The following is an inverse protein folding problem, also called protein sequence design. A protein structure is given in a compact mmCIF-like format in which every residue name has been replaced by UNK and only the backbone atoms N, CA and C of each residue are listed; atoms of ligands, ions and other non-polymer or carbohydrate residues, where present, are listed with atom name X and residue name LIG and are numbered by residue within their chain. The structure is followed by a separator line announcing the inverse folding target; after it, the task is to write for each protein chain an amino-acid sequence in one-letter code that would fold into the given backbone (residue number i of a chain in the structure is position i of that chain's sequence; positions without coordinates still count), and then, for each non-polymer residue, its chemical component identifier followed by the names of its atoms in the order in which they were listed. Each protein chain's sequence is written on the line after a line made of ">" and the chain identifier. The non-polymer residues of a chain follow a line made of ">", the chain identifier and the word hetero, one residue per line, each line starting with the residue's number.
data_IF_478408355379
#
_entry.id   IF_478408355379
#
_cell.length_a   1.000
_cell.length_b   1.000
_cell.length_c   1.000
_cell.angle_alpha   90.00
_cell.angle_beta   90.00
_cell.angle_gamma   90.00
#
_symmetry.space_group_name_H-M   'P 1'
#
loop_
_entity.id
_entity.type
_entity.pdbx_description
1 polymer ?
#
# COMPACT_ATOMS: atom_id res chain seq x y z
N UNK A 1 -12.66 -35.89 37.44
CA UNK A 1 -11.29 -36.12 37.73
C UNK A 1 -9.97 -35.46 37.33
N UNK A 2 -9.62 -34.20 37.74
CA UNK A 2 -8.77 -34.19 39.01
C UNK A 2 -7.53 -34.66 38.04
N UNK A 3 -6.53 -33.41 37.11
CA UNK A 3 -5.26 -33.44 38.12
C UNK A 3 -4.13 -31.91 37.44
N UNK A 4 -4.42 -31.33 38.78
CA UNK A 4 -3.58 -30.03 38.89
C UNK A 4 -2.02 -30.30 38.65
N UNK A 5 -1.11 -29.70 38.16
CA UNK A 5 0.27 -29.68 38.92
C UNK A 5 0.79 -28.39 38.30
N UNK A 6 1.22 -27.62 39.06
CA UNK A 6 1.89 -26.52 39.19
C UNK A 6 3.45 -26.77 39.34
N UNK A 7 4.71 -26.15 38.69
CA UNK A 7 5.85 -26.31 39.64
C UNK A 7 6.22 -25.06 38.99
N UNK A 8 6.88 -23.90 40.06
CA UNK A 8 7.51 -22.56 41.08
C UNK A 8 8.59 -22.37 40.42
N UNK A 9 8.82 -21.04 40.43
CA UNK A 9 10.00 -20.53 40.72
C UNK A 9 11.50 -20.95 40.87
N UNK A 10 12.61 -20.48 39.76
CA UNK A 10 13.79 -19.94 40.87
C UNK A 10 14.66 -19.32 40.01
N UNK A 11 14.34 -17.49 41.62
CA UNK A 11 15.37 -16.74 40.78
C UNK A 11 16.85 -16.64 40.78
N UNK A 12 17.80 -16.28 40.07
CA UNK A 12 18.85 -15.97 40.89
C UNK A 12 19.75 -14.62 40.17
N UNK A 13 19.51 -13.78 40.77
CA UNK A 13 20.69 -12.52 40.85
C UNK A 13 21.62 -12.63 40.99
N UNK A 14 22.77 -12.28 40.41
CA UNK A 14 23.98 -12.13 40.73
C UNK A 14 24.29 -10.65 40.01
N UNK A 15 24.68 -9.39 41.25
CA UNK A 15 25.71 -8.21 41.16
C UNK A 15 26.90 -8.73 40.66
N UNK A 16 27.73 -8.04 40.18
CA UNK A 16 28.92 -7.74 40.50
C UNK A 16 29.33 -6.08 40.25
N UNK A 17 29.93 -5.42 41.07
CA UNK A 17 30.58 -3.77 40.31
C UNK A 17 32.02 -4.09 41.35
N UNK A 18 32.19 -3.10 40.70
CA UNK A 18 34.07 -2.54 40.92
C UNK A 18 34.94 -2.74 39.59
N UNK A 19 35.70 -1.23 39.30
CA UNK A 19 35.88 -0.27 40.08
C UNK A 19 36.74 0.54 39.41
N UNK A 20 36.96 1.85 39.68
CA UNK A 20 37.79 2.92 39.07
C UNK A 20 39.14 2.90 39.70
N UNK A 21 39.92 3.38 38.90
CA UNK A 21 41.57 3.85 39.58
C UNK A 21 41.81 4.93 38.59
N UNK A 22 41.88 5.95 38.77
CA UNK A 22 42.93 7.22 38.51
C UNK A 22 43.91 7.09 38.77
N UNK A 23 44.94 7.39 38.03
CA UNK A 23 46.42 8.46 38.66
C UNK A 23 47.02 8.77 37.49
N UNK A 24 47.41 9.33 37.16
CA UNK A 24 48.18 10.69 37.53
C UNK A 24 49.79 10.58 37.85
N UNK A 25 50.51 11.66 36.97
CA UNK A 25 52.03 12.27 36.60
C UNK A 25 52.44 12.45 35.71
N UNK A 26 52.70 14.11 35.76
CA UNK A 26 53.44 15.26 35.60
C UNK A 26 55.17 14.74 34.96
N UNK A 27 55.38 15.04 33.97
CA UNK A 27 56.51 16.27 33.69
C UNK A 27 57.16 16.11 32.08
N UNK A 28 57.10 17.40 31.93
CA UNK A 28 58.60 17.88 31.49
C UNK A 28 58.96 17.70 29.36
N UNK A 29 58.92 18.48 29.05
CA UNK A 29 59.67 19.55 28.43
C UNK A 29 61.05 19.19 27.54
N UNK A 30 60.85 19.07 26.49
CA UNK A 30 62.15 19.60 25.36
C UNK A 30 61.82 20.45 24.13
N UNK A 31 62.17 21.44 23.78
CA UNK A 31 62.03 22.04 22.11
C UNK A 31 62.84 21.36 21.44
N UNK A 32 62.28 20.83 19.98
CA UNK A 32 63.33 21.28 19.13
C UNK A 32 62.38 22.35 17.74
N UNK A 33 62.74 23.22 17.23
CA UNK A 33 62.15 23.78 15.77
C UNK A 33 62.03 22.93 15.11
N UNK A 34 61.29 22.78 14.18
CA UNK A 34 61.21 22.08 12.64
C UNK A 34 60.32 22.47 11.79
N UNK A 35 60.53 23.73 11.42
CA UNK A 35 59.33 24.53 10.23
C UNK A 35 58.91 23.17 9.21
N UNK A 36 58.15 22.80 9.05
CA UNK A 36 57.36 21.57 7.91
C UNK A 36 56.21 22.55 7.82
N UNK A 37 55.52 22.82 6.31
CA UNK A 37 54.63 23.70 5.82
C UNK A 37 53.07 22.44 6.03
N UNK A 38 52.21 22.82 6.67
CA UNK A 38 50.74 22.38 6.76
C UNK A 38 50.13 22.50 5.30
N UNK A 39 50.05 21.85 4.67
CA UNK A 39 48.99 21.41 3.45
C UNK A 39 47.64 21.25 3.86
N UNK A 40 47.40 21.97 4.11
CA UNK A 40 45.60 22.69 4.61
C UNK A 40 44.81 20.78 3.31
N UNK A 41 44.57 20.29 3.89
CA UNK A 41 43.82 19.18 3.89
C UNK A 41 42.28 19.40 4.26
N UNK A 42 41.47 19.96 3.73
CA UNK A 42 39.83 20.58 3.86
C UNK A 42 39.41 19.23 3.67
N UNK A 43 39.69 18.19 4.93
CA UNK A 43 38.40 17.78 5.40
C UNK A 43 36.96 18.65 5.05
N UNK A 44 36.13 17.87 4.07
CA UNK A 44 34.93 18.04 3.58
C UNK A 44 34.30 17.28 4.81
N UNK A 45 33.57 18.17 5.70
CA UNK A 45 33.01 17.60 7.07
C UNK A 45 31.75 17.20 6.13
N UNK A 46 31.68 15.83 5.81
CA UNK A 46 30.15 14.96 5.22
C UNK A 46 29.30 15.14 6.77
N UNK A 47 28.07 16.55 6.99
CA UNK A 47 27.23 16.43 7.64
C UNK A 47 26.72 15.05 7.39
N UNK A 48 26.70 14.26 8.35
CA UNK A 48 25.77 13.46 8.50
C UNK A 48 24.39 13.86 9.30
N UNK A 49 23.64 14.53 8.56
CA UNK A 49 22.57 14.83 8.78
C UNK A 49 21.66 13.60 8.89
N UNK A 50 21.38 13.25 10.54
CA UNK A 50 19.99 12.24 10.17
C UNK A 50 19.25 12.38 9.33
N UNK A 51 18.62 10.57 8.38
CA UNK A 51 18.13 10.91 7.64
C UNK A 51 16.21 11.32 7.76
N UNK A 52 15.92 11.84 7.30
CA UNK A 52 14.36 12.09 7.57
C UNK A 52 13.36 10.45 7.34
N UNK A 53 12.88 10.41 8.12
CA UNK A 53 11.82 9.20 7.97
C UNK A 53 10.92 9.96 7.65
N UNK A 54 10.21 9.00 6.39
CA UNK A 54 8.62 9.49 5.85
C UNK A 54 8.27 8.03 6.13
N UNK A 55 6.72 7.98 6.75
CA UNK A 55 6.05 6.70 7.18
C UNK A 55 5.24 6.44 6.01
N UNK A 56 4.94 5.55 5.31
CA UNK A 56 3.79 4.95 4.29
C UNK A 56 3.53 3.77 4.65
N UNK A 57 1.76 4.17 4.56
CA UNK A 57 1.54 3.41 4.80
C UNK A 57 0.68 2.35 3.59
N UNK A 58 1.21 0.79 3.70
CA UNK A 58 0.01 0.52 2.26
C UNK A 58 -0.38 -1.26 2.80
N UNK A 59 -0.87 -1.68 1.53
CA UNK A 59 -2.21 -3.05 2.25
C UNK A 59 -1.38 -4.33 1.12
N UNK A 60 -0.85 -4.88 2.01
CA UNK A 60 -0.91 -5.95 1.39
C UNK A 60 0.52 -6.48 0.98
N UNK A 61 1.29 -7.69 0.98
CA UNK A 61 2.53 -7.90 0.63
C UNK A 61 3.13 -7.84 -1.01
N UNK A 62 2.70 -7.84 -1.38
CA UNK A 62 2.91 -6.75 -2.93
C UNK A 62 3.56 -6.04 -2.66
N UNK A 63 2.89 -4.89 -1.82
CA UNK A 63 3.60 -3.50 -2.13
C UNK A 63 4.16 -3.49 -1.50
N UNK A 64 5.17 -4.33 -0.32
CA UNK A 64 6.80 -4.11 -0.01
C UNK A 64 7.28 -4.59 -1.26
N UNK A 65 7.16 -5.52 -2.54
CA UNK A 65 8.15 -5.19 -3.42
C UNK A 65 7.81 -4.20 -4.37
N UNK A 66 6.64 -3.43 -4.79
CA UNK A 66 6.62 -1.99 -5.55
C UNK A 66 7.22 -1.15 -5.00
N UNK A 67 7.59 -0.97 -3.39
CA UNK A 67 7.80 0.24 -3.29
C UNK A 67 9.68 0.27 -2.65
N UNK A 68 10.12 -1.21 -3.05
CA UNK A 68 11.64 -1.84 -2.78
C UNK A 68 12.44 -0.65 -3.35
N UNK A 69 12.54 -0.64 -4.76
CA UNK A 69 12.94 0.14 -5.87
C UNK A 69 13.05 1.78 -5.00
N UNK A 70 11.96 2.34 -4.95
CA UNK A 70 11.84 3.98 -4.39
C UNK A 70 12.23 3.90 -3.16
N UNK A 71 12.30 3.04 -2.36
CA UNK A 71 13.09 2.61 -0.86
C UNK A 71 14.59 2.81 -0.93
N UNK A 72 15.18 2.02 -2.03
CA UNK A 72 16.52 2.50 -2.58
C UNK A 72 17.33 3.35 -2.97
N UNK A 73 16.65 4.16 -4.06
CA UNK A 73 16.79 5.14 -4.54
C UNK A 73 16.52 6.67 -2.83
N UNK A 74 15.90 6.74 -2.47
CA UNK A 74 15.25 7.60 -1.42
C UNK A 74 16.25 7.43 -0.42
N UNK A 75 16.88 6.11 -0.08
CA UNK A 75 18.10 6.13 0.99
C UNK A 75 19.13 6.78 0.46
N UNK A 76 19.60 6.69 -0.33
CA UNK A 76 20.84 7.41 -1.47
C UNK A 76 20.24 9.24 -1.01
N UNK A 77 18.96 9.39 -0.91
CA UNK A 77 19.26 11.00 -1.10
C UNK A 77 19.13 11.45 0.78
N UNK A 78 19.23 10.19 1.52
CA UNK A 78 19.11 10.73 2.94
C UNK A 78 17.63 10.38 3.49
N UNK A 79 16.52 9.76 3.01
CA UNK A 79 15.17 9.71 2.96
C UNK A 79 15.01 8.31 3.73
N UNK A 80 14.83 7.81 4.85
CA UNK A 80 14.38 6.60 5.04
C UNK A 80 12.87 6.63 5.33
N UNK A 81 12.78 5.59 3.95
CA UNK A 81 11.13 5.15 3.90
C UNK A 81 10.82 3.86 4.16
N UNK A 82 9.43 4.31 5.21
CA UNK A 82 9.48 2.84 6.52
C UNK A 82 8.23 2.57 5.82
N UNK A 83 7.80 1.59 5.58
CA UNK A 83 6.60 0.92 4.98
C UNK A 83 5.71 0.63 6.30
N UNK A 84 4.39 0.70 6.63
CA UNK A 84 3.62 0.26 7.16
C UNK A 84 2.41 -0.68 7.23
N UNK A 85 2.50 -1.59 6.97
CA UNK A 85 2.20 -2.53 6.26
C UNK A 85 0.16 -2.88 7.08
N UNK A 86 -0.71 -2.56 6.30
CA UNK A 86 -1.97 -2.69 6.96
C UNK A 86 -2.87 -3.86 6.53
N UNK A 87 -3.82 -4.36 7.37
CA UNK A 87 -4.41 -5.86 6.73
C UNK A 87 -5.79 -5.91 5.96
N UNK A 88 -6.39 -4.47 5.81
CA UNK A 88 -7.83 -3.58 5.45
C UNK A 88 -7.40 -2.47 4.79
N UNK A 89 -8.28 -2.34 3.89
CA UNK A 89 -8.57 -1.18 3.26
C UNK A 89 -9.17 0.04 4.60
N UNK A 90 -9.98 0.04 5.34
CA UNK A 90 -10.29 0.83 6.67
C UNK A 90 -9.57 1.58 7.19
N UNK A 91 -8.70 1.19 7.82
CA UNK A 91 -7.37 1.88 8.13
C UNK A 91 -6.45 2.82 7.99
N UNK A 92 -5.69 2.79 7.12
CA UNK A 92 -4.75 3.48 6.51
C UNK A 92 -5.54 4.72 6.04
N UNK A 93 -6.51 5.42 5.45
CA UNK A 93 -6.77 6.62 5.41
C UNK A 93 -6.71 7.33 6.66
N UNK A 94 -7.61 6.44 8.15
CA UNK A 94 -7.45 7.41 9.55
C UNK A 94 -6.20 7.31 10.30
N UNK A 95 -5.57 6.44 10.15
CA UNK A 95 -4.23 6.71 10.70
C UNK A 95 -3.27 7.64 9.72
N UNK A 96 -3.56 8.11 7.88
CA UNK A 96 -2.79 9.22 7.88
C UNK A 96 -3.30 10.43 8.36
N UNK A 97 -4.62 10.25 8.44
CA UNK A 97 -5.40 11.87 9.06
C UNK A 97 -5.11 11.96 10.45
N UNK A 98 -4.77 11.05 11.54
CA UNK A 98 -4.71 10.80 12.22
C UNK A 98 -3.06 11.84 13.08
N UNK A 99 -2.33 11.81 11.56
CA UNK A 99 -0.63 11.97 11.33
C UNK A 99 0.22 10.25 12.73
N UNK A 100 -0.76 9.24 12.22
CA UNK A 100 0.19 8.05 12.63
C UNK A 100 1.28 7.47 11.23
N UNK A 101 0.97 7.99 10.33
CA UNK A 101 2.02 8.12 9.11
C UNK A 101 1.69 9.04 8.33
N UNK A 102 2.47 9.33 7.51
CA UNK A 102 2.64 10.50 6.80
C UNK A 102 2.43 10.47 5.39
N UNK A 103 2.36 9.54 4.60
CA UNK A 103 1.54 9.16 3.77
C UNK A 103 0.85 7.73 3.36
N UNK A 104 0.09 7.56 2.57
CA UNK A 104 -0.30 5.95 2.38
C UNK A 104 -0.36 5.58 0.66
N UNK A 105 -0.51 4.63 0.51
CA UNK A 105 -0.44 4.38 -1.12
C UNK A 105 -1.03 2.84 -1.39
N UNK A 106 -2.39 2.59 -1.10
CA UNK A 106 -3.41 1.51 -1.40
C UNK A 106 -4.67 1.33 -1.77
N UNK A 107 -4.87 2.37 -2.48
CA UNK A 107 -6.64 2.72 -2.85
C UNK A 107 -6.21 3.84 -4.32
N UNK A 108 -7.38 3.25 -4.84
CA UNK A 108 -8.02 4.13 -5.94
C UNK A 108 -8.75 5.68 -5.97
N UNK A 109 -8.39 6.51 -6.71
CA UNK A 109 -9.28 8.25 -6.35
C UNK A 109 -10.55 7.89 -6.17
N UNK A 110 -11.59 7.09 -6.23
CA UNK A 110 -13.00 7.24 -6.18
C UNK A 110 -12.81 6.38 -4.60
N UNK A 111 -12.30 5.75 -4.49
CA UNK A 111 -12.27 4.99 -2.76
C UNK A 111 -11.99 5.91 -1.88
N UNK A 112 -11.00 6.61 -2.03
CA UNK A 112 -10.43 7.81 -1.22
C UNK A 112 -11.48 9.01 -1.30
N UNK A 113 -12.02 9.33 -2.34
CA UNK A 113 -13.43 10.39 -2.35
C UNK A 113 -14.12 10.02 -1.25
N UNK A 114 -14.96 8.33 -1.67
CA UNK A 114 -15.87 7.91 -0.88
C UNK A 114 -15.34 8.26 0.74
N UNK A 115 -14.36 7.72 1.02
CA UNK A 115 -13.96 7.82 2.46
C UNK A 115 -13.85 9.54 2.98
N UNK A 116 -13.23 10.62 2.05
CA UNK A 116 -13.39 11.88 2.48
C UNK A 116 -14.88 12.21 2.82
N UNK A 117 -16.05 12.03 1.73
CA UNK A 117 -17.18 12.26 2.08
C UNK A 117 -17.85 11.56 3.13
N UNK A 118 -17.51 10.33 3.51
CA UNK A 118 -18.36 9.67 4.67
C UNK A 118 -17.21 10.11 6.31
N UNK A 119 -16.37 10.61 6.10
CA UNK A 119 -15.37 10.59 7.26
C UNK A 119 -14.86 12.07 7.85
N UNK A 120 -15.43 12.65 6.73
CA UNK A 120 -14.66 14.11 6.60
C UNK A 120 -13.06 14.05 6.72
N UNK A 121 -12.38 13.50 6.38
CA UNK A 121 -10.56 13.10 6.19
C UNK A 121 -10.18 14.24 5.56
N UNK A 122 -8.96 15.30 5.89
CA UNK A 122 -8.66 16.43 5.59
C UNK A 122 -7.33 15.66 4.90
N UNK A 123 -7.26 14.65 3.87
CA UNK A 123 -6.15 14.06 2.89
C UNK A 123 -6.52 14.70 1.92
N UNK A 124 -5.57 14.04 0.47
CA UNK A 124 -5.98 14.42 -0.96
C UNK A 124 -4.50 13.55 -1.88
N UNK A 125 -4.92 13.53 -2.98
CA UNK A 125 -4.06 12.64 -3.68
C UNK A 125 -2.32 13.55 -4.38
N UNK A 126 -1.26 12.47 -3.95
CA UNK A 126 -0.43 13.76 -4.51
C UNK A 126 0.49 13.26 -5.83
N UNK A 127 0.60 11.97 -6.08
CA UNK A 127 0.70 11.30 -6.94
C UNK A 127 -0.22 9.92 -7.18
N UNK A 128 -0.18 9.23 -8.58
CA UNK A 128 -0.42 8.44 -9.17
C UNK A 128 0.39 7.86 -9.42
N UNK A 129 0.02 6.20 -8.97
CA UNK A 129 0.72 5.00 -9.26
C UNK A 129 0.61 4.01 -10.60
N UNK A 130 -0.78 3.18 -9.95
CA UNK A 130 -1.17 2.67 -11.41
C UNK A 130 -2.57 1.92 -11.47
N UNK A 131 -2.95 1.31 -12.51
CA UNK A 131 -4.29 1.26 -12.59
C UNK A 131 -4.02 -0.22 -12.89
N UNK A 132 -5.18 -0.94 -12.43
CA UNK A 132 -5.26 -2.80 -12.55
C UNK A 132 -6.74 -3.17 -12.91
N UNK A 133 -6.83 -3.92 -13.51
CA UNK A 133 -8.33 -4.63 -14.01
C UNK A 133 -9.20 -4.58 -12.52
N UNK A 134 -10.21 -4.85 -12.42
CA UNK A 134 -11.18 -6.01 -10.97
C UNK A 134 -11.69 -7.26 -11.91
N UNK A 135 -11.07 -8.06 -11.78
CA UNK A 135 -11.25 -9.75 -11.75
C UNK A 135 -12.35 -10.45 -11.55
N UNK A 136 -12.56 -11.58 -12.39
CA UNK A 136 -13.80 -12.68 -11.29
C UNK A 136 -12.69 -13.86 -11.61
N UNK A 137 -12.72 -14.40 -10.47
CA UNK A 137 -11.73 -15.90 -10.59
C UNK A 137 -13.06 -16.72 -9.46
N UNK A 138 -12.44 -18.01 -10.32
CA UNK A 138 -13.43 -19.33 -9.85
C UNK A 138 -12.13 -20.47 -9.84
N UNK A 139 -12.40 -21.06 -8.61
CA UNK A 139 -11.81 -23.04 -8.30
C UNK A 139 -12.31 -24.15 -9.16
N UNK A 140 -13.78 -23.53 -9.33
CA UNK A 140 -14.84 -24.23 -10.24
C UNK A 140 -15.35 -24.63 -11.86
N UNK A 141 -15.07 -23.15 -11.90
CA UNK A 141 -15.70 -22.73 -13.56
C UNK A 141 -14.26 -21.89 -14.32
N UNK A 142 -15.00 -22.47 -15.43
CA UNK A 142 -13.42 -21.83 -16.37
C UNK A 142 -13.83 -20.45 -17.46
N UNK A 143 -15.29 -20.69 -17.21
CA UNK A 143 -15.80 -19.29 -18.02
C UNK A 143 -17.02 -19.19 -17.46
N UNK A 144 -17.38 -17.75 -17.70
CA UNK A 144 -18.95 -17.32 -17.20
C UNK A 144 -20.41 -18.30 -17.52
N UNK A 145 -19.65 -18.32 -18.57
CA UNK A 145 -21.04 -19.29 -19.36
C UNK A 145 -21.20 -20.96 -18.65
N UNK A 146 -20.12 -20.87 -17.67
CA UNK A 146 -20.71 -22.11 -17.02
C UNK A 146 -21.27 -21.58 -15.52
N UNK A 147 -21.89 -20.30 -15.74
CA UNK A 147 -22.42 -20.22 -13.82
C UNK A 147 -24.16 -20.72 -14.28
N UNK A 148 -24.63 -21.20 -13.52
CA UNK A 148 -25.88 -21.39 -13.24
C UNK A 148 -26.87 -20.91 -12.33
N UNK A 149 -28.06 -21.11 -12.17
CA UNK A 149 -28.72 -21.33 -11.23
C UNK A 149 -28.39 -21.50 -9.96
N UNK A 150 -28.44 -20.36 -8.46
CA UNK A 150 -27.89 -20.93 -7.57
C UNK A 150 -26.65 -21.14 -6.90
N UNK A 151 -25.92 -20.75 -8.02
CA UNK A 151 -24.73 -19.94 -7.78
C UNK A 151 -24.29 -19.29 -6.77
N UNK A 152 -23.02 -19.12 -6.54
CA UNK A 152 -22.95 -17.96 -5.23
C UNK A 152 -21.71 -17.08 -6.22
N UNK A 153 -21.55 -15.75 -5.93
CA UNK A 153 -20.27 -14.66 -6.26
C UNK A 153 -20.41 -13.80 -5.07
N UNK A 154 -18.89 -14.25 -4.76
CA UNK A 154 -18.28 -13.38 -4.12
C UNK A 154 -18.06 -12.08 -4.25
N UNK A 155 -18.29 -10.65 -3.87
CA UNK A 155 -17.75 -9.12 -4.18
C UNK A 155 -17.42 -8.65 -2.72
N UNK A 156 -16.49 -7.37 -2.78
CA UNK A 156 -16.55 -6.65 -1.41
C UNK A 156 -17.31 -5.54 -1.44
N UNK A 157 -17.33 -5.54 0.12
CA UNK A 157 -18.65 -5.02 0.57
C UNK A 157 -18.62 -3.61 0.57
N UNK A 158 -17.37 -2.70 0.37
CA UNK A 158 -17.07 -1.60 0.21
C UNK A 158 -17.73 -0.79 -1.10
N UNK A 159 -18.38 0.77 -0.69
CA UNK A 159 -19.43 1.10 -1.57
C UNK A 159 -18.64 0.70 -3.11
N UNK A 160 -17.63 1.54 -3.35
CA UNK A 160 -16.67 1.57 -4.16
C UNK A 160 -15.92 0.67 -5.03
N UNK A 161 -15.82 -0.26 -4.27
CA UNK A 161 -14.82 -1.80 -4.60
C UNK A 161 -16.19 -2.54 -5.06
N UNK A 162 -17.31 -2.32 -4.46
CA UNK A 162 -18.58 -3.39 -4.54
C UNK A 162 -19.62 -2.35 -5.39
N UNK A 163 -19.63 -1.73 -6.25
CA UNK A 163 -20.12 -1.22 -7.36
C UNK A 163 -19.21 -1.36 -8.47
N UNK A 164 -18.20 -1.02 -8.47
CA UNK A 164 -17.27 -1.54 -9.40
C UNK A 164 -16.92 -2.88 -9.80
N UNK A 165 -17.67 -4.00 -8.86
CA UNK A 165 -17.62 -5.28 -8.97
C UNK A 165 -19.13 -5.51 -9.54
N UNK A 166 -20.02 -5.42 -9.27
CA UNK A 166 -21.30 -5.01 -9.89
C UNK A 166 -21.05 -4.64 -11.51
N UNK A 167 -20.24 -3.48 -11.93
CA UNK A 167 -19.82 -3.25 -13.02
C UNK A 167 -19.19 -3.89 -14.11
N UNK A 168 -18.55 -4.76 -13.08
CA UNK A 168 -17.78 -6.02 -13.72
C UNK A 168 -18.63 -6.99 -14.39
N UNK A 169 -19.19 -7.51 -13.51
CA UNK A 169 -20.81 -8.19 -13.60
C UNK A 169 -21.45 -8.21 -14.69
N UNK A 170 -22.14 -7.01 -14.82
CA UNK A 170 -22.52 -6.41 -15.72
C UNK A 170 -21.79 -6.73 -17.25
N UNK A 171 -20.69 -5.86 -16.95
CA UNK A 171 -19.92 -6.17 -18.70
C UNK A 171 -20.20 -7.86 -19.06
N UNK A 172 -19.44 -8.70 -17.85
CA UNK A 172 -19.67 -9.85 -18.08
C UNK A 172 -20.90 -10.86 -18.38
N UNK A 173 -22.16 -10.05 -18.66
CA UNK A 173 -23.40 -10.02 -18.98
C UNK A 173 -24.54 -11.05 -17.83
N UNK A 174 -23.48 -11.16 -16.59
CA UNK A 174 -23.96 -11.71 -15.84
C UNK A 174 -25.97 -11.22 -15.10
N UNK A 175 -25.44 -9.84 -15.06
CA UNK A 175 -26.85 -8.82 -14.25
C UNK A 175 -26.71 -7.99 -15.57
N UNK A 176 -27.93 -6.93 -15.56
CA UNK A 176 -27.99 -6.07 -15.46
C UNK A 176 -28.74 -4.86 -14.49
N UNK A 177 -27.63 -3.70 -14.64
CA UNK A 177 -27.69 -2.31 -13.57
C UNK A 177 -28.74 -1.31 -14.18
N UNK A 178 -29.32 -0.89 -13.22
CA UNK A 178 -29.98 0.51 -13.36
C UNK A 178 -29.20 1.55 -13.82
N UNK A 179 -29.65 1.89 -14.96
CA UNK A 179 -28.52 3.00 -15.71
C UNK A 179 -28.69 4.21 -14.98
N UNK A 180 -29.32 4.40 -14.15
CA UNK A 180 -29.70 5.57 -13.07
C UNK A 180 -28.84 5.24 -11.97
N UNK A 181 -28.00 4.52 -11.45
CA UNK A 181 -27.52 4.20 -10.35
C UNK A 181 -26.28 4.61 -10.15
N UNK A 182 -25.71 5.78 -10.81
CA UNK A 182 -25.08 6.25 -11.20
C UNK A 182 -23.34 5.43 -10.89
N UNK A 183 -22.02 6.05 -10.36
CA UNK A 183 -20.95 5.71 -10.78
C UNK A 183 -20.53 4.64 -9.37
N UNK A 184 -21.38 3.91 -8.52
CA UNK A 184 -21.39 3.58 -7.28
C UNK A 184 -22.43 2.54 -6.91
N UNK A 185 -23.18 1.49 -8.08
CA UNK A 185 -24.12 0.68 -8.22
C UNK A 185 -24.14 0.01 -6.45
N UNK A 186 -25.23 -0.35 -5.80
CA UNK A 186 -24.93 -1.54 -4.94
C UNK A 186 -25.97 -2.56 -5.73
N UNK A 187 -26.02 -3.78 -4.76
CA UNK A 187 -27.22 -4.81 -5.08
C UNK A 187 -28.87 -4.28 -5.52
N UNK A 188 -28.86 -3.47 -4.65
CA UNK A 188 -30.75 -3.47 -5.01
C UNK A 188 -31.08 -2.74 -6.27
N UNK A 189 -29.74 -1.63 -6.56
CA UNK A 189 -29.23 -1.57 -8.46
C UNK A 189 -29.54 -2.55 -9.26
N UNK A 190 -29.46 -3.78 -8.87
CA UNK A 190 -30.02 -4.41 -9.98
C UNK A 190 -31.22 -5.13 -10.34
N UNK A 191 -31.44 -4.40 -11.63
CA UNK A 191 -32.80 -4.60 -12.37
C UNK A 191 -33.07 -6.36 -12.65
N UNK A 192 -31.97 -6.62 -13.68
CA UNK A 192 -32.13 -8.24 -14.15
C UNK A 192 -30.54 -9.14 -13.50
N UNK A 193 -30.77 -10.10 -13.59
CA UNK A 193 -30.06 -11.39 -13.28
C UNK A 193 -30.38 -12.45 -13.99
N UNK A 194 -29.47 -12.64 -15.24
CA UNK A 194 -29.23 -13.13 -16.70
C UNK A 194 -29.45 -14.37 -16.25
N UNK A 195 -28.05 -14.71 -15.44
CA UNK A 195 -28.21 -15.86 -14.58
C UNK A 195 -28.66 -16.19 -13.08
N UNK A 196 -29.12 -16.43 -11.96
CA UNK A 196 -29.62 -16.24 -11.09
C UNK A 196 -28.90 -16.83 -10.32
N UNK A 197 -27.85 -16.30 -10.18
CA UNK A 197 -27.14 -16.28 -9.04
C UNK A 197 -27.45 -15.69 -7.68
N UNK A 198 -26.13 -15.86 -6.63
CA UNK A 198 -26.67 -15.20 -5.25
C UNK A 198 -25.83 -14.70 -5.17
N UNK A 199 -25.61 -13.09 -4.69
CA UNK A 199 -24.32 -12.06 -4.87
C UNK A 199 -23.92 -12.18 -3.31
N UNK A 200 -22.88 -12.27 -2.68
CA UNK A 200 -22.34 -12.72 -1.50
C UNK A 200 -21.70 -11.37 -1.53
N UNK A 201 -21.77 -10.49 -0.25
CA UNK A 201 -20.69 -9.44 -0.14
C UNK A 201 -20.12 -9.54 1.74
N UNK A 202 -18.73 -9.38 0.78
CA UNK A 202 -17.81 -9.93 2.34
C UNK A 202 -17.09 -8.24 2.18
N UNK A 203 -15.60 -8.48 3.00
CA UNK A 203 -14.89 -7.35 3.43
C UNK A 203 -13.89 -8.34 2.09
N UNK A 204 -12.89 -6.91 1.45
CA UNK A 204 -12.02 -7.04 0.13
C UNK A 204 -11.02 -7.77 0.42
N UNK A 205 -10.39 -8.20 2.25
CA UNK A 205 -9.43 -9.16 2.26
C UNK A 205 -9.94 -10.54 2.57
N UNK A 206 -10.94 -10.62 2.96
CA UNK A 206 -11.19 -12.64 3.27
C UNK A 206 -11.99 -13.37 1.64
N UNK A 207 -12.46 -12.62 0.75
CA UNK A 207 -12.74 -12.60 -0.38
C UNK A 207 -12.10 -13.82 -0.89
N UNK A 208 -10.72 -13.77 -1.14
CA UNK A 208 -9.93 -14.48 -2.37
C UNK A 208 -9.54 -16.21 -1.44
N UNK A 209 -9.53 -15.67 0.21
CA UNK A 209 -9.72 -16.96 0.60
C UNK A 209 -11.08 -18.20 0.99
N UNK A 210 -12.22 -17.30 0.15
CA UNK A 210 -13.31 -17.75 0.29
C UNK A 210 -13.44 -18.75 -1.34
N UNK A 211 -13.00 -18.68 -2.41
CA UNK A 211 -13.07 -19.32 -3.63
C UNK A 211 -13.39 -20.35 -3.52
N UNK A 212 -12.94 -21.52 -2.92
CA UNK A 212 -13.47 -23.05 -2.22
C UNK A 212 -14.35 -22.78 -2.24
N UNK A 213 -15.30 -22.09 -1.34
CA UNK A 213 -16.86 -22.34 -0.59
C UNK A 213 -17.88 -21.45 -1.96
N UNK A 214 -17.18 -20.74 -2.84
CA UNK A 214 -18.14 -19.62 -3.38
C UNK A 214 -18.20 -20.68 -5.29
N UNK A 215 -18.72 -19.94 -6.12
CA UNK A 215 -19.09 -20.77 -6.82
C UNK A 215 -17.99 -19.48 -8.45
N UNK A 216 -17.38 -18.44 -7.78
CA UNK A 216 -16.80 -17.54 -8.60
C UNK A 216 -16.63 -15.90 -7.49
N UNK A 217 -15.48 -15.21 -7.56
CA UNK A 217 -15.26 -14.49 -6.65
C UNK A 217 -14.73 -13.36 -7.32
N UNK A 218 -15.32 -11.84 -7.07
CA UNK A 218 -14.38 -10.17 -7.40
C UNK A 218 -13.65 -10.15 -6.30
N UNK A 219 -12.27 -10.29 -6.72
CA UNK A 219 -10.97 -9.79 -5.89
C UNK A 219 -10.10 -8.90 -6.55
N UNK A 220 -9.85 -8.02 -4.99
CA UNK A 220 -8.69 -7.08 -5.46
C UNK A 220 -7.40 -7.07 -6.01
N UNK A 221 -6.91 -7.01 -6.60
CA UNK A 221 -5.53 -7.45 -7.57
C UNK A 221 -4.08 -7.26 -6.31
N UNK A 222 -4.57 -7.12 -5.41
CA UNK A 222 -3.51 -6.93 -4.39
C UNK A 222 -3.17 -7.84 -3.63
N UNK A 223 -4.61 -8.30 -3.01
CA UNK A 223 -5.27 -9.95 -2.77
C UNK A 223 -4.85 -11.05 -3.24
N UNK A 224 -5.52 -10.82 -4.98
CA UNK A 224 -5.21 -11.93 -5.54
C UNK A 224 -3.35 -12.40 -5.98
N UNK A 225 -2.54 -11.43 -5.89
CA UNK A 225 -1.21 -11.49 -6.24
C UNK A 225 -0.75 -12.21 -4.63
N UNK A 226 -1.13 -11.54 -3.58
CA UNK A 226 -0.50 -12.37 -2.25
C UNK A 226 -0.76 -13.24 -2.09
N UNK A 227 -2.10 -14.10 -2.72
CA UNK A 227 -2.88 -15.04 -2.63
C UNK A 227 -2.27 -16.12 -3.95
N UNK A 228 -1.58 -15.79 -4.78
CA UNK A 228 -0.67 -16.42 -5.73
C UNK A 228 -1.71 -16.15 -7.31
N UNK A 229 -2.51 -15.82 -7.33
CA UNK A 229 -2.89 -15.79 -8.42
C UNK A 229 -2.35 -14.67 -10.01
N UNK A 230 -2.58 -14.73 -10.84
CA UNK A 230 -2.04 -14.39 -12.09
C UNK A 230 -3.02 -13.39 -12.69
N UNK A 231 -3.31 -12.46 -13.48
CA UNK A 231 -4.56 -12.18 -14.36
C UNK A 231 -4.99 -13.16 -15.34
N UNK A 232 -4.20 -14.14 -15.42
CA UNK A 232 -4.38 -15.18 -16.80
C UNK A 232 -5.54 -16.52 -16.05
N UNK A 233 -5.23 -15.84 -14.22
CA UNK A 233 -6.60 -17.34 -14.11
C UNK A 233 -8.00 -16.44 -13.66
N UNK A 234 -8.22 -15.30 -14.02
CA UNK A 234 -9.23 -14.65 -13.98
C UNK A 234 -9.99 -15.50 -15.29
N UNK A 235 -11.03 -15.85 -14.58
CA UNK A 235 -12.38 -15.99 -16.06
C UNK A 235 -13.42 -14.92 -16.63
N UNK A 236 -13.15 -13.81 -16.06
CA UNK A 236 -13.40 -12.54 -16.52
C UNK A 236 -12.49 -11.48 -15.90
N UNK A 237 -12.38 -10.36 -16.74
CA UNK A 237 -11.85 -9.15 -16.35
C UNK A 237 -12.32 -7.59 -16.92
N UNK A 238 -12.62 -6.80 -16.33
CA UNK A 238 -12.51 -5.36 -16.19
C UNK A 238 -11.82 -5.19 -17.91
N UNK A 239 -12.13 -4.74 -18.65
CA UNK A 239 -10.94 -4.03 -19.61
C UNK A 239 -10.62 -2.37 -19.58
N UNK A 240 -11.67 -2.32 -18.86
CA UNK A 240 -11.80 -0.29 -18.92
C UNK A 240 -10.60 -0.08 -17.71
N UNK A 241 -9.34 0.29 -18.55
CA UNK A 241 -8.36 1.06 -17.79
C UNK A 241 -8.04 2.48 -18.08
N UNK A 242 -8.84 3.15 -18.84
CA UNK A 242 -8.99 4.63 -19.14
C UNK A 242 -9.88 5.26 -18.00
N UNK A 243 -10.14 4.60 -17.28
CA UNK A 243 -10.70 5.47 -16.17
C UNK A 243 -10.34 5.72 -14.80
N UNK A 244 -10.01 7.17 -14.99
CA UNK A 244 -8.87 8.10 -14.20
C UNK A 244 -9.78 7.85 -12.60
N UNK A 245 -11.07 7.35 -12.42
CA UNK A 245 -11.48 7.73 -11.18
C UNK A 245 -10.98 5.99 -10.68
N UNK A 246 -10.33 5.45 -10.94
CA UNK A 246 -9.90 3.99 -10.69
C UNK A 246 -8.00 3.99 -10.52
N UNK A 247 -7.33 4.29 -10.60
CA UNK A 247 -6.23 5.12 -10.71
C UNK A 247 -5.58 4.86 -9.52
N UNK A 248 -4.91 4.14 -8.86
CA UNK A 248 -4.47 4.08 -7.99
C UNK A 248 -3.48 5.47 -7.34
N UNK A 249 -3.40 5.76 -6.46
CA UNK A 249 -2.69 6.92 -5.86
C UNK A 249 -1.14 6.87 -4.73
N UNK A 250 -1.07 7.62 -4.29
CA UNK A 250 -0.06 8.00 -2.80
C UNK A 250 -0.85 9.27 -2.51
N UNK A 251 -1.78 9.27 -0.93
CA UNK A 251 -2.58 10.45 -0.61
C UNK A 251 -1.39 10.86 0.82
N UNK A 252 -1.77 12.22 0.96
CA UNK A 252 -1.38 12.47 1.82
C UNK A 252 -1.87 13.78 2.86
N UNK A 253 -1.67 14.15 3.96
CA UNK A 253 -2.57 15.15 4.94
C UNK A 253 -2.50 16.28 4.25
N UNK A 254 -3.54 16.89 3.82
CA UNK A 254 -3.52 19.24 2.82
C UNK A 254 -2.65 19.73 3.75
N UNK A 255 -2.98 19.59 5.42
CA UNK A 255 -1.93 20.39 6.09
C UNK A 255 -0.96 20.80 6.19
N UNK A 256 -0.10 18.72 5.24
CA UNK A 256 1.59 18.73 5.34
C UNK A 256 2.24 19.57 3.99
N UNK A 257 0.72 19.69 3.17
CA UNK A 257 1.16 20.70 1.92
C UNK A 257 1.26 22.18 1.79
N UNK A 258 1.15 22.49 3.09
CA UNK A 258 1.59 24.07 3.58
C UNK A 258 3.11 24.11 3.68
N UNK A 259 3.95 23.11 4.08
CA UNK A 259 4.97 23.08 4.48
C UNK A 259 5.86 22.81 3.45
N UNK A 260 7.05 23.60 3.14
CA UNK A 260 7.41 23.49 0.97
C UNK A 260 7.98 22.76 1.63
N UNK A 261 8.87 22.05 3.00
CA UNK A 261 10.15 21.03 3.36
C UNK A 261 9.62 19.42 3.00
N UNK A 262 8.33 19.49 3.67
CA UNK A 262 7.46 18.31 3.21
C UNK A 262 7.13 17.75 1.86
N UNK A 263 6.52 18.97 1.04
CA UNK A 263 6.15 19.20 0.17
C UNK A 263 7.60 18.36 -0.79
N UNK A 264 9.03 19.03 -0.89
CA UNK A 264 9.73 18.82 -1.58
C UNK A 264 10.55 17.23 -0.84
N UNK A 265 10.15 16.67 0.08
CA UNK A 265 10.39 15.41 0.45
C UNK A 265 8.84 14.65 -0.08
N UNK A 266 7.71 14.76 0.13
CA UNK A 266 6.79 13.88 -0.92
C UNK A 266 7.38 13.96 -2.41
N UNK A 267 7.25 14.75 -3.06
CA UNK A 267 8.17 15.04 -4.41
C UNK A 267 8.95 13.96 -5.00
N UNK A 268 10.19 14.01 -3.66
CA UNK A 268 11.24 13.25 -3.79
C UNK A 268 10.37 11.13 -4.18
N UNK A 269 9.90 11.22 -2.87
CA UNK A 269 8.79 9.92 -2.96
C UNK A 269 7.93 9.58 -4.04
N UNK A 270 7.51 10.65 -4.64
CA UNK A 270 6.84 10.36 -5.69
C UNK A 270 7.62 9.75 -7.02
N UNK A 271 8.36 10.56 -7.28
CA UNK A 271 9.68 10.77 -8.55
C UNK A 271 10.11 9.27 -7.97
N UNK A 272 10.28 9.11 -7.08
CA UNK A 272 11.18 7.74 -6.91
C UNK A 272 10.23 6.52 -7.33
N UNK A 273 8.73 6.32 -7.04
CA UNK A 273 7.69 5.45 -7.19
C UNK A 273 7.69 5.22 -8.82
N UNK A 274 7.62 6.30 -9.26
CA UNK A 274 7.06 6.61 -10.76
C UNK A 274 8.71 6.34 -11.43
N UNK A 275 9.03 5.37 -11.69
CA UNK A 275 10.34 4.84 -11.66
C UNK A 275 10.76 3.72 -12.53
N UNK A 276 11.45 3.69 -13.36
CA UNK A 276 11.84 2.46 -14.35
C UNK A 276 11.89 0.99 -13.35
N UNK A 277 12.77 1.59 -12.07
CA UNK A 277 12.83 0.06 -11.10
C UNK A 277 11.16 -0.05 -10.76
N UNK A 278 10.55 0.81 -10.60
CA UNK A 278 8.54 0.49 -10.20
C UNK A 278 8.47 -0.64 -11.44
N UNK A 279 8.57 -0.16 -12.58
CA UNK A 279 8.08 -0.49 -14.43
C UNK A 279 8.68 -2.03 -14.08
N UNK A 280 10.13 -1.90 -14.10
CA UNK A 280 10.42 -3.73 -13.78
C UNK A 280 9.98 -4.19 -12.47
N UNK A 281 9.37 -4.29 -11.75
CA UNK A 281 8.32 -4.89 -10.32
C UNK A 281 7.04 -4.94 -11.26
N UNK A 282 6.36 -4.23 -11.87
CA UNK A 282 5.06 -4.42 -12.34
C UNK A 282 5.04 -5.77 -13.67
N UNK A 283 5.90 -5.87 -14.41
CA UNK A 283 6.39 -6.19 -15.51
C UNK A 283 6.46 -7.95 -15.10
N UNK A 284 7.92 -7.96 -13.51
CA UNK A 284 8.11 -9.23 -13.31
C UNK A 284 7.67 -10.05 -12.14
N UNK A 285 7.19 -8.89 -11.21
CA UNK A 285 6.09 -9.53 -9.77
C UNK A 285 4.82 -9.89 -10.11
N UNK A 286 4.08 -8.53 -10.65
CA UNK A 286 2.39 -7.99 -10.42
C UNK A 286 1.55 -8.76 -12.10
N UNK A 287 2.30 -10.43 -12.36
CA UNK A 287 2.02 -11.60 -12.73
C UNK A 287 0.52 -10.65 -14.14
N UNK A 288 0.86 -9.63 -14.69
CA UNK A 288 0.11 -9.04 -15.94
C UNK A 288 -1.01 -8.52 -14.96
N UNK A 289 -1.20 -8.10 -13.75
CA UNK A 289 -2.27 -6.98 -13.03
C UNK A 289 -1.94 -4.96 -13.59
N UNK A 290 -0.92 -5.28 -13.15
CA UNK A 290 -0.89 -3.75 -13.28
C UNK A 290 0.01 -2.90 -14.03
N UNK A 291 -0.47 -1.35 -14.44
CA UNK A 291 0.01 -0.83 -15.39
C UNK A 291 0.08 0.37 -15.25
N UNK A 292 1.44 1.32 -15.26
CA UNK A 292 1.36 2.92 -14.78
C UNK A 292 0.06 3.80 -14.83
N UNK A 293 0.15 4.46 -14.22
CA UNK A 293 -1.86 5.52 -14.79
C UNK A 293 -0.77 6.83 -14.36
N UNK A 294 -1.23 7.90 -14.90
CA UNK A 294 -1.15 9.15 -14.31
C UNK A 294 0.69 9.72 -13.77
N UNK A 295 1.25 9.00 -14.54
CA UNK A 295 2.59 9.36 -13.90
C UNK A 295 3.39 10.68 -14.64
N UNK A 296 2.42 11.63 -15.55
CA UNK A 296 2.64 12.58 -16.16
C UNK A 296 2.54 13.92 -15.66
N UNK A 297 1.39 13.36 -14.40
CA UNK A 297 0.44 14.43 -13.63
C UNK A 297 0.88 14.99 -12.53
N UNK A 298 1.63 16.49 -12.48
CA UNK A 298 2.21 16.79 -11.21
C UNK A 298 1.14 17.10 -10.53
N UNK A 299 0.83 17.06 -9.05
CA UNK A 299 -0.69 16.90 -8.11
C UNK A 299 -0.09 17.36 -7.07
N UNK A 300 1.45 17.79 -6.45
CA UNK A 300 1.99 18.13 -5.52
C UNK A 300 2.06 20.30 -5.84
N UNK A 301 1.80 20.78 -4.95
CA UNK A 301 2.01 22.48 -4.99
C UNK A 301 3.40 22.72 -5.77
N UNK A 302 3.21 23.63 -6.24
CA UNK A 302 4.56 24.37 -6.86
C UNK A 302 5.39 25.21 -6.06
N UNK A 303 6.87 24.73 -6.03
CA UNK A 303 7.36 25.24 -4.89
C UNK A 303 7.16 27.24 -5.13
#
# INVERSE_FOLDING_TARGET
>A
MKLRKTIALALAAALAALTLTACGGNNANTNTSGSQSAASGSSADASTAEPVTVKLGIVGGINEDLWAPAKATLAEEGIDLELVNFSDYVTPNRALNDGEIDLNAFQHRIYLQGEIDSYGYEIQNIGNTFIAPMSLFSDKISSVDELKDGDVIAIPNDLTNGGRALKVLESAGIITLDPNAGFNPTVDDIQTYHVGVTIKELKANVIVSTLPDVTAAIVNNNYALDFGLAASDAIFADDRLDIEDYWNLIAARTADLSDPAKVEVFRKVVDAYQSDGTLAVYNDQCKGFYSPAGWDQDLLPQA
#
